data_IF_623054712502
#
_entry.id   IF_623054712502
#
_cell.length_a   1.000
_cell.length_b   1.000
_cell.length_c   1.000
_cell.angle_alpha   90.00
_cell.angle_beta   90.00
_cell.angle_gamma   90.00
#
_symmetry.space_group_name_H-M   'P 1'
#
loop_
_entity.id
_entity.type
_entity.pdbx_description
1 polymer ?
#
# COMPACT_ATOMS: atom_id res chain seq x y z
N UNK A 1 16.00 17.72 20.62
CA UNK A 1 15.77 17.59 18.71
C UNK A 1 14.34 17.19 19.34
N UNK A 2 13.45 18.11 18.11
CA UNK A 2 12.34 18.28 17.32
C UNK A 2 12.08 17.09 16.85
N UNK A 3 12.05 15.74 17.50
CA UNK A 3 11.28 14.83 16.01
C UNK A 3 9.87 14.80 16.23
N UNK A 4 9.08 15.56 16.50
CA UNK A 4 7.61 16.12 17.02
C UNK A 4 6.97 15.49 15.42
N UNK A 5 7.73 15.98 14.25
CA UNK A 5 7.27 16.22 12.85
C UNK A 5 7.21 14.85 12.25
N UNK A 6 8.47 13.75 12.07
CA UNK A 6 8.64 12.79 11.32
C UNK A 6 7.72 11.35 12.35
N UNK A 7 6.56 10.83 11.81
CA UNK A 7 5.88 9.87 12.34
C UNK A 7 5.68 9.18 11.17
N UNK A 8 5.76 8.03 11.33
CA UNK A 8 4.66 6.89 10.54
C UNK A 8 3.45 6.88 11.33
N UNK A 9 2.58 6.50 10.11
CA UNK A 9 1.19 7.48 9.61
C UNK A 9 0.66 5.81 9.81
N UNK A 10 -0.46 5.45 10.49
CA UNK A 10 -1.51 4.17 10.42
C UNK A 10 -2.71 4.83 10.11
N UNK A 11 -3.16 3.86 9.90
CA UNK A 11 -4.78 4.07 8.74
C UNK A 11 -4.67 4.92 8.18
N UNK A 12 -4.04 4.77 7.00
CA UNK A 12 -3.87 5.98 6.00
C UNK A 12 -5.35 6.00 5.43
N UNK A 13 -5.51 5.05 4.85
CA UNK A 13 -6.34 4.47 4.14
C UNK A 13 -7.72 3.84 3.98
N UNK A 14 -9.14 4.86 3.90
CA UNK A 14 -10.47 4.58 4.08
C UNK A 14 -10.69 3.80 3.17
N UNK A 15 -11.09 2.44 3.50
CA UNK A 15 -11.37 1.58 2.75
C UNK A 15 -12.89 1.78 1.73
N UNK A 16 -13.82 2.74 2.29
CA UNK A 16 -15.31 3.07 1.88
C UNK A 16 -14.37 3.93 0.67
N UNK A 17 -14.01 5.23 1.02
CA UNK A 17 -13.21 5.65 0.20
C UNK A 17 -12.69 5.32 -1.04
N UNK A 18 -11.42 4.49 -0.60
CA UNK A 18 -11.09 3.69 -2.03
C UNK A 18 -11.68 2.77 -2.98
N UNK A 19 -12.72 2.18 -2.42
CA UNK A 19 -13.87 1.58 -3.01
C UNK A 19 -14.81 2.18 -3.85
N UNK A 20 -15.22 3.13 -3.52
CA UNK A 20 -16.02 4.10 -4.01
C UNK A 20 -15.45 4.89 -5.17
N UNK A 21 -14.29 5.23 -4.90
CA UNK A 21 -13.20 5.51 -6.33
C UNK A 21 -12.88 4.53 -6.71
N UNK A 22 -12.53 3.44 -6.83
CA UNK A 22 -12.17 1.90 -7.63
C UNK A 22 -14.01 1.96 -8.37
N UNK A 23 -15.16 1.96 -7.82
CA UNK A 23 -15.85 1.48 -8.14
C UNK A 23 -16.55 2.67 -9.75
N UNK A 24 -15.90 3.89 -9.11
CA UNK A 24 -16.48 4.89 -10.01
C UNK A 24 -15.48 4.94 -11.49
N UNK A 25 -14.17 4.47 -11.07
CA UNK A 25 -13.17 4.38 -12.02
C UNK A 25 -13.52 3.64 -13.25
N UNK A 26 -12.45 4.41 -14.40
CA UNK A 26 -12.43 3.86 -15.84
C UNK A 26 -11.50 2.51 -16.14
N UNK A 27 -12.01 1.19 -16.14
CA UNK A 27 -11.20 0.44 -15.85
C UNK A 27 -11.59 -0.34 -17.20
N UNK A 28 -11.04 0.24 -18.33
CA UNK A 28 -10.95 0.10 -19.26
C UNK A 28 -9.07 0.29 -20.11
N UNK A 29 -8.81 1.47 -19.23
CA UNK A 29 -6.87 1.72 -18.85
C UNK A 29 -6.29 0.47 -18.93
N UNK A 30 -5.17 0.03 -19.19
CA UNK A 30 -4.01 -0.75 -18.44
C UNK A 30 -4.32 -0.31 -16.69
N UNK A 31 -4.14 1.18 -16.44
CA UNK A 31 -3.47 1.53 -15.39
C UNK A 31 -5.08 2.25 -14.81
N UNK A 32 -4.71 2.20 -13.32
CA UNK A 32 -6.82 2.28 -12.66
C UNK A 32 -5.73 3.27 -11.46
N UNK A 33 -6.18 5.20 -11.79
CA UNK A 33 -5.68 6.04 -10.71
C UNK A 33 -6.76 5.89 -9.06
N UNK A 34 -6.14 5.74 -8.48
CA UNK A 34 -7.29 5.89 -7.13
C UNK A 34 -6.64 7.19 -6.06
N UNK A 35 -6.99 8.12 -6.71
CA UNK A 35 -6.41 9.50 -5.55
C UNK A 35 -7.57 10.40 -5.11
N UNK A 36 -6.81 11.03 -3.98
CA UNK A 36 -8.33 11.60 -2.97
C UNK A 36 -7.06 12.70 -2.50
N UNK A 37 -7.27 14.34 -2.93
CA UNK A 37 -6.89 15.31 -2.82
C UNK A 37 -6.84 15.54 -0.94
N UNK A 38 -8.14 15.08 -0.51
CA UNK A 38 -8.60 15.87 1.21
C UNK A 38 -7.38 14.73 2.03
N UNK A 39 -7.20 13.74 1.88
CA UNK A 39 -6.57 12.37 2.30
C UNK A 39 -4.63 12.65 1.84
N UNK A 40 -4.83 12.89 0.91
CA UNK A 40 -2.95 13.38 0.35
C UNK A 40 -2.62 11.86 0.26
N UNK A 41 -3.07 10.94 -1.03
CA UNK A 41 -3.25 9.99 -1.60
C UNK A 41 -2.91 9.92 -2.89
N UNK A 42 -2.03 9.26 -3.93
CA UNK A 42 -2.56 8.59 -5.29
C UNK A 42 -1.87 7.10 -5.18
N UNK A 43 -2.65 6.46 -5.58
CA UNK A 43 -2.51 5.02 -5.75
C UNK A 43 -2.46 4.63 -7.04
N UNK A 44 -1.37 4.03 -7.72
CA UNK A 44 -1.64 3.30 -9.15
C UNK A 44 -1.82 1.91 -9.02
N UNK A 45 -3.03 1.54 -10.01
CA UNK A 45 -3.50 0.41 -10.14
C UNK A 45 -3.19 -0.48 -11.39
N UNK A 46 -2.44 -1.51 -11.03
CA UNK A 46 -1.86 -2.24 -12.51
C UNK A 46 -2.58 -3.54 -12.11
N UNK A 47 -2.30 -3.77 -13.45
CA UNK A 47 -2.98 -5.76 -13.72
C UNK A 47 -3.89 -6.38 -13.07
N UNK A 48 -5.12 -5.16 -12.67
CA UNK A 48 -6.36 -5.65 -12.88
C UNK A 48 -7.29 -6.33 -13.54
N UNK A 49 -6.97 -6.08 -14.62
CA UNK A 49 -7.48 -6.78 -16.23
C UNK A 49 -7.44 -8.34 -15.93
N UNK A 50 -6.18 -8.90 -15.49
CA UNK A 50 -6.35 -10.63 -15.04
C UNK A 50 -6.87 -11.00 -14.08
N UNK A 51 -7.58 -10.67 -13.45
CA UNK A 51 -8.04 -10.86 -12.00
C UNK A 51 -9.29 -10.30 -12.33
N UNK A 52 -10.22 -10.96 -11.41
CA UNK A 52 -11.88 -10.29 -11.18
C UNK A 52 -12.18 -9.12 -10.39
N UNK A 53 -13.29 -8.52 -11.17
CA UNK A 53 -13.11 -7.25 -10.06
C UNK A 53 -13.20 -7.32 -8.62
N UNK A 54 -13.91 -8.59 -7.80
CA UNK A 54 -14.06 -8.91 -6.77
C UNK A 54 -13.17 -9.60 -5.82
N UNK A 55 -11.81 -9.66 -6.63
CA UNK A 55 -11.13 -9.43 -6.11
C UNK A 55 -10.33 -8.85 -5.73
N UNK A 56 -10.21 -7.64 -6.89
CA UNK A 56 -9.31 -6.52 -6.33
C UNK A 56 -10.23 -5.69 -5.72
N UNK A 57 -11.31 -5.52 -5.57
CA UNK A 57 -12.42 -4.82 -4.46
C UNK A 57 -11.71 -5.28 -2.93
N UNK A 58 -11.95 -6.69 -3.23
CA UNK A 58 -11.74 -7.64 -1.68
C UNK A 58 -10.30 -7.27 -1.36
N UNK A 59 -9.33 -7.41 -2.23
CA UNK A 59 -7.99 -6.69 -1.49
C UNK A 59 -8.22 -4.92 -1.00
N UNK A 60 -8.95 -4.41 -1.88
CA UNK A 60 -8.86 -2.79 -1.52
C UNK A 60 -10.02 -2.42 -0.22
N UNK A 61 -11.05 -3.80 0.13
CA UNK A 61 -11.41 -3.50 1.48
C UNK A 61 -10.84 -3.83 2.58
N UNK A 62 -9.83 -4.48 2.08
CA UNK A 62 -8.15 -4.55 3.64
C UNK A 62 -7.05 -4.03 3.41
N UNK A 63 -6.98 -3.06 2.31
CA UNK A 63 -5.93 -2.08 2.39
C UNK A 63 -5.32 -1.42 3.41
N UNK A 64 -6.38 -1.06 4.46
CA UNK A 64 -6.31 -0.33 5.76
C UNK A 64 -5.07 -1.02 6.65
N UNK A 65 -5.66 -2.05 6.43
CA UNK A 65 -4.90 -3.21 7.63
C UNK A 65 -3.62 -3.88 6.82
N UNK A 66 -3.64 -3.61 5.49
CA UNK A 66 -2.75 -4.18 4.89
C UNK A 66 -1.62 -3.43 4.97
N UNK A 67 -2.08 -2.02 4.75
CA UNK A 67 -0.66 -0.86 5.02
C UNK A 67 -0.18 -0.72 6.27
N UNK A 68 -1.59 -0.79 7.70
CA UNK A 68 -1.07 -1.26 8.85
C UNK A 68 0.34 -1.82 8.90
N UNK A 69 0.23 -3.33 8.44
CA UNK A 69 1.26 -4.19 8.29
C UNK A 69 3.01 -3.77 7.56
N UNK A 70 2.58 -3.16 6.59
CA UNK A 70 3.91 -2.40 6.33
C UNK A 70 4.19 -1.38 7.16
N UNK A 71 3.40 -0.51 7.61
CA UNK A 71 3.59 0.81 8.66
C UNK A 71 4.83 0.25 9.68
N UNK A 72 3.50 -0.83 10.19
CA UNK A 72 4.25 -1.98 11.33
C UNK A 72 5.80 -2.02 11.12
N UNK A 73 6.07 -2.84 9.98
CA UNK A 73 7.35 -3.40 9.23
C UNK A 73 8.41 -2.37 9.22
N UNK A 74 7.80 -1.08 8.87
CA UNK A 74 8.66 0.31 9.10
C UNK A 74 8.94 0.60 10.58
N UNK A 75 8.26 0.54 11.28
CA UNK A 75 8.24 0.89 12.84
C UNK A 75 9.56 -0.28 13.32
N UNK A 76 9.31 -0.92 13.39
CA UNK A 76 9.62 -2.44 13.54
C UNK A 76 10.93 -2.49 13.45
N UNK A 77 11.84 -2.14 11.55
CA UNK A 77 12.75 -2.04 10.79
C UNK A 77 13.57 -0.82 11.95
N UNK A 78 12.57 0.45 12.33
CA UNK A 78 13.40 1.72 12.85
C UNK A 78 13.22 1.18 14.11
N UNK A 79 12.83 0.78 15.03
CA UNK A 79 13.19 0.44 15.99
C UNK A 79 15.04 -0.41 16.24
N UNK A 80 15.07 -1.34 15.34
CA UNK A 80 16.19 -1.95 15.34
C UNK A 80 17.03 -0.89 14.82
N UNK A 81 17.05 -0.71 13.99
CA UNK A 81 18.30 0.20 13.37
C UNK A 81 18.93 1.00 13.75
N UNK A 82 19.97 1.58 12.85
CA UNK A 82 20.95 2.49 12.92
C UNK A 82 20.44 3.84 12.46
N UNK A 83 19.43 4.12 11.65
CA UNK A 83 19.45 5.19 11.15
C UNK A 83 18.01 5.96 11.69
N UNK A 84 17.80 7.22 10.77
CA UNK A 84 17.02 8.14 11.17
C UNK A 84 15.77 8.09 10.60
N UNK A 85 14.59 7.76 10.86
CA UNK A 85 13.27 7.79 10.79
C UNK A 85 12.56 7.99 10.10
N UNK A 86 13.34 9.05 9.01
CA UNK A 86 12.71 9.13 7.50
C UNK A 86 13.36 8.05 6.62
N UNK A 87 14.17 7.60 7.38
CA UNK A 87 14.35 5.93 6.22
C UNK A 87 13.77 5.17 6.34
N UNK A 88 12.51 5.30 7.03
CA UNK A 88 11.24 4.22 7.02
C UNK A 88 9.82 4.75 6.94
N UNK A 89 9.89 6.12 6.64
CA UNK A 89 8.54 6.92 6.18
C UNK A 89 8.45 6.52 4.88
N UNK A 90 7.63 5.71 4.13
CA UNK A 90 6.82 5.32 3.32
C UNK A 90 5.62 5.27 2.63
N UNK A 91 5.64 5.96 1.61
CA UNK A 91 4.21 6.47 1.30
C UNK A 91 3.89 4.92 -0.12
N UNK A 92 2.28 4.87 -0.21
CA UNK A 92 1.70 3.33 -0.87
C UNK A 92 1.84 4.59 -2.48
N UNK A 93 2.59 3.77 -3.59
CA UNK A 93 2.43 4.35 -4.52
C UNK A 93 1.95 4.00 -6.24
N UNK A 94 1.79 2.10 -6.20
CA UNK A 94 1.38 1.03 -7.20
C UNK A 94 1.01 0.20 -6.20
N UNK A 95 0.19 -0.79 -6.71
CA UNK A 95 -0.26 -1.97 -6.52
C UNK A 95 -0.48 -2.50 -7.73
N UNK A 96 -0.01 -3.73 -7.69
CA UNK A 96 0.24 -4.68 -9.06
C UNK A 96 -0.37 -5.72 -8.73
N UNK A 97 -1.57 -6.57 -9.18
CA UNK A 97 -2.44 -7.91 -9.14
C UNK A 97 -1.57 -8.83 -10.24
N UNK A 98 -1.08 -9.74 -9.75
CA UNK A 98 -0.61 -10.59 -10.27
C UNK A 98 -1.69 -12.07 -10.60
N UNK A 99 -1.54 -12.98 -11.28
CA UNK A 99 -2.05 -14.18 -11.12
C UNK A 99 -2.50 -15.36 -9.61
N UNK A 100 -1.29 -15.04 -8.31
CA UNK A 100 -1.58 -15.42 -7.31
C UNK A 100 -1.12 -14.68 -6.35
N UNK A 101 -0.76 -13.10 -6.75
CA UNK A 101 -0.68 -12.53 -4.94
C UNK A 101 -0.68 -10.97 -5.72
N UNK A 102 -0.75 -10.47 -4.77
CA UNK A 102 -0.63 -8.75 -5.09
C UNK A 102 0.67 -8.17 -4.30
N UNK A 103 1.18 -6.99 -5.15
CA UNK A 103 2.12 -6.52 -4.95
C UNK A 103 1.90 -5.61 -4.82
N UNK A 104 2.74 -4.81 -3.46
CA UNK A 104 2.53 -3.30 -3.50
C UNK A 104 3.99 -2.75 -3.74
N UNK A 105 4.07 -1.29 -4.01
CA UNK A 105 5.30 -0.83 -4.36
C UNK A 105 5.03 0.42 -3.31
N UNK A 106 6.48 0.71 -2.22
CA UNK A 106 5.90 1.66 -1.59
C UNK A 106 7.91 2.76 -1.87
N UNK A 107 7.16 3.95 -2.20
CA UNK A 107 8.37 4.85 -2.22
C UNK A 107 8.98 5.61 -0.85
N UNK A 108 9.82 5.86 -0.26
CA UNK A 108 10.86 6.71 0.82
C UNK A 108 10.28 8.02 0.74
N UNK A 109 9.51 8.12 1.81
CA UNK A 109 8.87 10.38 1.45
C UNK A 109 10.35 11.05 1.38
N UNK A 110 11.27 10.48 1.85
CA UNK A 110 12.52 11.82 2.44
C UNK A 110 13.50 11.29 1.88
N UNK A 111 13.59 10.07 1.89
CA UNK A 111 15.20 9.17 0.89
C UNK A 111 14.64 8.58 -0.26
N UNK A 112 15.67 8.12 -1.39
CA UNK A 112 15.44 7.26 -2.32
C UNK A 112 15.57 5.92 -2.05
N UNK A 113 14.49 5.46 -1.07
CA UNK A 113 14.07 4.03 -1.04
C UNK A 113 13.01 3.26 -1.72
N UNK A 114 12.98 2.24 -2.24
CA UNK A 114 11.64 1.23 -2.21
C UNK A 114 11.45 0.53 -1.59
N UNK A 115 10.46 -0.05 -0.70
CA UNK A 115 9.96 -0.91 -0.37
C UNK A 115 8.95 -1.79 -0.60
N UNK A 116 8.43 -3.28 -0.95
CA UNK A 116 8.10 -3.91 -1.54
C UNK A 116 7.35 -4.37 -0.14
N UNK A 117 5.87 -5.17 -0.30
CA UNK A 117 5.10 -5.84 0.34
C UNK A 117 4.04 -6.74 -0.86
N UNK A 118 4.41 -8.18 -0.79
CA UNK A 118 3.38 -9.08 -1.34
C UNK A 118 2.31 -9.81 -0.39
N UNK A 119 1.52 -9.97 -1.08
CA UNK A 119 0.22 -10.53 -0.36
C UNK A 119 -0.31 -11.67 -1.18
N UNK A 120 -0.94 -12.48 -0.75
CA UNK A 120 -1.82 -13.30 -1.58
C UNK A 120 -3.05 -14.35 -0.60
N UNK A 121 -4.38 -14.16 -1.37
CA UNK A 121 -5.29 -14.99 -0.94
C UNK A 121 -4.95 -16.21 -1.17
N UNK A 122 -5.37 -16.66 0.39
CA UNK A 122 -5.61 -18.10 1.25
C UNK A 122 -6.89 -19.07 1.86
N UNK A 123 -7.22 -19.40 0.95
CA UNK A 123 -8.59 -19.81 2.04
C UNK A 123 -9.65 -18.77 2.22
N UNK A 124 -9.70 -17.60 1.19
CA UNK A 124 -10.10 -16.60 1.42
C UNK A 124 -10.28 -15.31 2.08
N UNK A 125 -8.79 -15.33 2.68
CA UNK A 125 -8.23 -14.48 3.60
C UNK A 125 -7.10 -13.90 2.92
N UNK A 126 -6.66 -12.86 3.01
CA UNK A 126 -5.15 -12.23 2.69
C UNK A 126 -4.21 -12.25 3.49
N UNK A 127 -3.18 -13.11 3.20
CA UNK A 127 -1.97 -13.45 3.77
C UNK A 127 -0.79 -12.57 3.39
N UNK A 128 -0.05 -12.04 4.53
CA UNK A 128 1.38 -11.33 3.92
C UNK A 128 1.99 -12.71 3.67
N UNK A 129 2.83 -12.33 2.65
CA UNK A 129 3.85 -13.29 1.85
C UNK A 129 4.98 -12.98 2.44
N UNK A 130 5.57 -11.64 2.48
CA UNK A 130 6.57 -10.60 2.43
C UNK A 130 7.15 -9.26 2.13
N UNK A 131 7.75 -8.86 3.06
CA UNK A 131 7.83 -7.08 3.12
C UNK A 131 9.36 -7.20 3.40
N UNK A 132 9.73 -5.94 2.71
CA UNK A 132 10.85 -5.86 2.32
C UNK A 132 11.60 -4.42 1.65
N UNK A 133 12.98 -3.99 1.71
CA UNK A 133 13.13 -2.94 1.15
C UNK A 133 13.95 -3.47 0.32
N UNK A 134 14.26 -2.77 -1.11
CA UNK A 134 15.36 -3.06 -2.46
C UNK A 134 15.93 -2.55 -2.39
#
# INVERSE_FOLDING_TARGET
MENSKYKIKMNRYPEDIILEIWEAADKTQETVLIDCNELDFSIEIDGHENVSNDVVASFLLHIKEIDNMVQEFCNNSFQKGKFDIRNYIVSLEWITFESDKVVMGYWGEFVNIELRAIFSIKNGMWEKIDIYYQ
#
